data_IF_914254343506
#
_entry.id   IF_914254343506
#
_cell.length_a   1.000
_cell.length_b   1.000
_cell.length_c   1.000
_cell.angle_alpha   90.00
_cell.angle_beta   90.00
_cell.angle_gamma   90.00
#
_symmetry.space_group_name_H-M   'P 1'
#
loop_
_entity.id
_entity.type
_entity.pdbx_description
1 polymer ?
#
# COMPACT_ATOMS: atom_id res chain seq x y z
N UNK A 1 -9.39 -32.75 5.95
CA UNK A 1 -8.06 -32.56 5.43
C UNK A 1 -6.81 -32.97 6.22
N UNK A 2 -5.91 -33.73 5.82
CA UNK A 2 -5.05 -34.54 6.78
C UNK A 2 -3.68 -33.57 6.47
N UNK A 3 -2.82 -33.22 7.63
CA UNK A 3 -2.35 -32.43 8.22
C UNK A 3 -0.84 -32.56 8.13
N UNK A 4 -0.43 -33.01 6.82
CA UNK A 4 1.04 -34.23 6.10
C UNK A 4 2.32 -32.73 6.72
N UNK A 5 2.47 -32.00 6.82
CA UNK A 5 3.41 -30.59 6.68
C UNK A 5 3.62 -30.14 8.02
N UNK A 6 4.73 -29.54 8.85
CA UNK A 6 4.57 -28.84 9.76
C UNK A 6 5.66 -27.47 9.69
N UNK A 7 5.27 -26.57 10.16
CA UNK A 7 6.35 -25.37 10.02
C UNK A 7 6.56 -24.77 10.99
N UNK A 8 7.86 -25.15 11.79
CA UNK A 8 8.88 -24.60 13.06
C UNK A 8 8.84 -23.25 12.85
N UNK A 9 8.66 -22.51 13.77
CA UNK A 9 8.92 -21.01 13.46
C UNK A 9 9.09 -20.30 15.10
N UNK A 10 10.54 -19.64 15.10
CA UNK A 10 11.26 -18.91 16.23
C UNK A 10 10.26 -18.33 16.57
N UNK A 11 9.80 -17.45 17.58
CA UNK A 11 9.31 -16.72 18.31
C UNK A 11 10.28 -15.76 19.17
N UNK A 12 10.00 -14.39 19.20
CA UNK A 12 10.23 -13.24 20.34
C UNK A 12 9.46 -13.80 21.66
N UNK A 13 10.20 -13.48 22.88
CA UNK A 13 8.57 -13.47 24.04
C UNK A 13 7.79 -12.60 23.59
N UNK A 14 7.85 -11.22 23.02
CA UNK A 14 6.66 -10.51 22.67
C UNK A 14 5.74 -11.33 21.76
N UNK A 15 6.06 -11.52 20.77
CA UNK A 15 5.71 -12.28 19.50
C UNK A 15 4.54 -13.58 20.08
N UNK A 16 5.36 -14.23 20.97
CA UNK A 16 4.88 -15.65 21.68
C UNK A 16 3.67 -15.30 22.80
N UNK A 17 4.09 -14.33 23.54
CA UNK A 17 2.69 -13.01 23.96
C UNK A 17 1.76 -12.98 23.45
N UNK A 18 1.80 -12.15 22.15
CA UNK A 18 0.68 -12.07 21.42
C UNK A 18 -0.05 -12.72 20.97
N UNK A 19 0.82 -14.25 20.38
CA UNK A 19 -0.20 -15.76 19.73
C UNK A 19 -1.10 -15.97 21.17
N UNK A 20 -0.34 -16.31 22.19
CA UNK A 20 -1.03 -16.72 23.45
C UNK A 20 -2.44 -15.84 23.74
N UNK A 21 -2.45 -14.23 23.91
CA UNK A 21 -3.31 -13.53 23.74
C UNK A 21 -4.56 -13.27 22.87
N UNK A 22 -3.86 -13.95 21.62
CA UNK A 22 -5.32 -14.22 20.60
C UNK A 22 -5.76 -15.60 20.74
N UNK A 23 -4.75 -16.54 21.34
CA UNK A 23 -5.22 -17.70 21.60
C UNK A 23 -6.71 -17.64 22.67
N UNK A 24 -6.59 -17.04 23.48
CA UNK A 24 -6.84 -17.06 24.56
C UNK A 24 -8.38 -16.05 24.43
N UNK A 25 -8.27 -15.43 23.57
CA UNK A 25 -9.57 -14.12 23.22
C UNK A 25 -10.09 -14.98 22.44
N UNK A 26 -10.13 -15.70 21.71
CA UNK A 26 -10.71 -16.40 20.27
C UNK A 26 -11.17 -17.78 20.72
N UNK A 27 -10.53 -18.32 22.00
CA UNK A 27 -11.22 -19.94 22.57
C UNK A 27 -10.28 -21.01 21.25
N UNK A 28 -9.17 -20.84 20.91
CA UNK A 28 -9.16 -20.87 20.12
C UNK A 28 -7.25 -21.77 20.22
N UNK A 29 -6.55 -22.98 20.02
CA UNK A 29 -5.30 -23.54 20.44
C UNK A 29 -4.43 -22.06 18.86
N UNK A 30 -3.21 -22.14 19.50
CA UNK A 30 -2.35 -21.67 18.75
C UNK A 30 -2.67 -21.89 17.07
N UNK A 31 -1.97 -23.14 17.39
CA UNK A 31 -1.77 -24.05 16.31
C UNK A 31 -3.39 -23.21 15.08
N UNK A 32 -4.64 -23.03 15.50
CA UNK A 32 -5.80 -22.89 15.28
C UNK A 32 -5.33 -21.30 14.58
N UNK A 33 -5.28 -20.34 15.55
CA UNK A 33 -4.71 -19.30 15.15
C UNK A 33 -4.08 -19.09 14.01
N UNK A 34 -2.51 -19.33 14.01
CA UNK A 34 -1.61 -19.46 13.45
C UNK A 34 -2.69 -19.78 11.56
N UNK A 35 -3.21 -20.77 11.70
CA UNK A 35 -4.01 -21.39 10.69
C UNK A 35 -4.94 -20.24 10.45
N UNK A 36 -5.67 -20.08 11.02
CA UNK A 36 -6.71 -18.57 10.57
C UNK A 36 -6.07 -17.51 10.15
N UNK A 37 -5.08 -16.99 10.57
CA UNK A 37 -3.98 -16.21 9.97
C UNK A 37 -3.29 -16.23 8.51
N UNK A 38 -3.06 -17.65 8.25
CA UNK A 38 -2.63 -18.09 7.07
C UNK A 38 -3.86 -17.95 5.77
N UNK A 39 -4.76 -18.54 6.55
CA UNK A 39 -6.58 -19.46 5.70
C UNK A 39 -6.94 -17.84 5.17
N UNK A 40 -7.01 -16.84 6.14
CA UNK A 40 -7.78 -15.43 6.46
C UNK A 40 -7.04 -14.06 6.59
N UNK A 41 -5.34 -14.14 7.23
CA UNK A 41 -4.65 -13.12 7.10
C UNK A 41 -4.44 -12.47 6.03
N UNK A 42 -4.54 -11.32 5.34
CA UNK A 42 -3.65 -10.50 4.21
C UNK A 42 -1.83 -10.11 4.77
N UNK A 43 -1.56 -11.13 4.19
CA UNK A 43 0.14 -10.58 3.71
C UNK A 43 -0.20 -9.80 2.94
N UNK A 44 -0.25 -8.27 3.27
CA UNK A 44 0.14 -7.19 1.94
C UNK A 44 1.26 -7.27 1.91
N UNK A 45 2.04 -7.60 0.08
CA UNK A 45 3.17 -8.00 -0.12
C UNK A 45 3.31 -6.10 -0.01
N UNK A 46 4.87 -5.92 0.48
CA UNK A 46 5.47 -4.81 1.05
C UNK A 46 5.60 -4.25 -0.51
N UNK A 47 4.82 -2.67 -0.67
CA UNK A 47 5.12 -1.96 -1.67
C UNK A 47 6.39 -1.67 -1.91
N UNK A 48 6.92 -2.45 -2.95
CA UNK A 48 8.13 -2.23 -4.01
C UNK A 48 9.25 -0.62 -3.88
N UNK A 49 10.21 -0.78 -3.65
CA UNK A 49 10.89 0.53 -3.65
C UNK A 49 10.79 1.33 -4.81
N UNK A 50 10.31 1.07 -5.76
CA UNK A 50 9.63 1.46 -7.20
C UNK A 50 8.68 1.96 -7.42
N UNK A 51 7.30 0.98 -6.43
CA UNK A 51 6.23 1.48 -6.08
C UNK A 51 5.99 3.00 -5.44
N UNK A 52 7.09 2.85 -4.29
CA UNK A 52 6.67 3.50 -3.84
C UNK A 52 7.56 5.25 -3.44
N UNK A 53 8.30 5.15 -4.73
CA UNK A 53 8.85 6.11 -5.44
C UNK A 53 8.10 6.80 -6.28
N UNK A 54 7.33 6.37 -7.16
CA UNK A 54 6.24 6.32 -8.40
C UNK A 54 4.68 6.74 -7.45
N UNK A 55 4.33 6.46 -5.82
CA UNK A 55 3.69 7.07 -5.23
C UNK A 55 4.16 8.23 -4.92
N UNK A 56 5.76 8.96 -4.49
CA UNK A 56 5.79 9.87 -3.94
C UNK A 56 5.56 11.43 -5.36
N UNK A 57 6.39 10.36 -6.67
CA UNK A 57 5.97 11.56 -7.89
C UNK A 57 4.55 12.09 -7.80
N UNK A 58 3.98 10.46 -7.63
CA UNK A 58 2.13 11.21 -7.78
C UNK A 58 1.78 11.97 -6.62
N UNK A 59 2.31 12.30 -5.73
CA UNK A 59 2.34 13.54 -4.56
C UNK A 59 3.00 14.68 -5.05
N UNK A 60 4.02 15.10 -5.67
CA UNK A 60 4.30 15.89 -5.88
C UNK A 60 3.51 16.27 -7.58
N UNK A 61 3.25 15.58 -8.38
CA UNK A 61 2.32 16.13 -9.11
C UNK A 61 0.84 16.41 -8.58
N UNK A 62 0.62 16.13 -7.51
CA UNK A 62 -1.61 16.19 -7.21
C UNK A 62 -0.27 18.01 -6.49
N UNK A 63 0.82 18.03 -6.13
CA UNK A 63 0.88 19.70 -5.53
C UNK A 63 1.06 20.45 -6.68
N UNK A 64 1.36 20.05 -7.99
CA UNK A 64 1.43 20.91 -9.10
C UNK A 64 0.14 21.29 -9.21
N UNK A 65 -0.54 20.63 -9.23
CA UNK A 65 -2.13 21.03 -9.66
C UNK A 65 -2.68 21.53 -8.93
N UNK A 66 -2.20 21.71 -7.82
CA UNK A 66 -2.67 22.58 -6.59
C UNK A 66 -2.79 23.70 -7.47
N UNK A 67 -1.18 24.13 -7.26
CA UNK A 67 -0.47 24.89 -7.69
C UNK A 67 -0.85 25.95 -8.97
N UNK A 68 -1.48 24.99 -10.11
CA UNK A 68 -1.82 25.37 -11.39
C UNK A 68 -2.97 25.69 -10.95
N UNK A 69 -4.08 25.19 -10.42
CA UNK A 69 -5.56 25.91 -9.69
C UNK A 69 -5.32 26.94 -9.08
N UNK A 70 -4.38 27.39 -8.13
CA UNK A 70 -4.93 28.53 -7.65
C UNK A 70 -3.94 29.63 -8.60
N UNK A 71 -2.84 29.27 -9.25
CA UNK A 71 -2.62 29.91 -10.25
C UNK A 71 -3.67 30.80 -11.74
N UNK A 72 -4.61 29.59 -12.01
CA UNK A 72 -5.56 29.88 -12.71
C UNK A 72 -6.75 30.76 -12.03
N UNK A 73 -6.97 30.49 -10.85
CA UNK A 73 -7.46 31.62 -10.23
C UNK A 73 -7.19 33.35 -10.13
N UNK A 74 -5.74 33.04 -9.83
CA UNK A 74 -5.09 34.39 -10.24
C UNK A 74 -5.62 35.22 -11.31
N UNK A 75 -4.78 34.58 -12.07
CA UNK A 75 -3.99 35.08 -13.41
C UNK A 75 -4.86 34.78 -14.74
N UNK A 76 -6.09 34.04 -14.60
CA UNK A 76 -6.53 33.32 -15.73
C UNK A 76 -6.28 32.30 -16.38
N UNK A 77 -7.23 31.70 -17.03
CA UNK A 77 -7.25 29.70 -17.23
C UNK A 77 -6.39 29.42 -18.21
N UNK A 78 -6.44 30.59 -19.25
CA UNK A 78 -5.50 30.32 -20.62
C UNK A 78 -3.81 30.32 -20.14
N UNK A 79 -3.38 31.01 -19.22
CA UNK A 79 -1.94 30.52 -18.66
C UNK A 79 -1.83 30.10 -18.09
N UNK A 80 -2.63 28.93 -17.82
CA UNK A 80 -1.85 27.57 -17.37
C UNK A 80 -2.46 26.38 -17.90
N UNK A 81 -3.00 26.39 -19.24
CA UNK A 81 -3.03 25.34 -19.64
C UNK A 81 -2.37 24.04 -20.29
N UNK A 82 -1.00 24.79 -21.06
CA UNK A 82 0.11 24.41 -21.63
C UNK A 82 0.46 23.59 -20.21
N UNK A 83 0.39 23.77 -19.03
CA UNK A 83 1.19 23.52 -17.98
C UNK A 83 0.68 22.23 -17.05
N UNK A 84 -0.86 22.64 -17.64
CA UNK A 84 -2.01 21.45 -17.00
C UNK A 84 -2.07 20.72 -17.56
N UNK A 85 -1.82 20.75 -19.51
CA UNK A 85 -2.06 19.26 -19.91
C UNK A 85 -0.55 18.20 -19.58
N UNK A 86 0.34 19.30 -19.86
CA UNK A 86 1.77 18.64 -19.18
C UNK A 86 1.51 17.41 -17.78
N UNK A 87 1.27 18.21 -16.81
CA UNK A 87 0.79 17.49 -15.40
C UNK A 87 0.41 16.10 -15.57
N UNK A 88 -1.09 16.39 -16.18
CA UNK A 88 -2.79 15.60 -16.78
C UNK A 88 -1.32 14.43 -17.49
N UNK A 89 -0.66 14.40 -18.53
CA UNK A 89 0.18 13.56 -18.90
C UNK A 89 1.20 12.64 -18.13
N UNK A 90 1.93 13.33 -17.24
CA UNK A 90 2.66 12.77 -16.12
C UNK A 90 2.00 12.22 -15.21
N UNK A 91 1.06 12.54 -14.59
CA UNK A 91 -0.01 11.49 -13.94
C UNK A 91 -0.53 10.33 -14.64
N UNK A 92 -0.47 10.58 -15.95
CA UNK A 92 -1.43 9.24 -16.39
C UNK A 92 -0.18 8.22 -16.88
N UNK A 93 0.96 8.99 -16.84
CA UNK A 93 2.01 7.85 -16.97
C UNK A 93 2.64 7.01 -15.51
N UNK A 94 2.70 7.86 -15.00
CA UNK A 94 2.66 7.57 -13.32
C UNK A 94 1.82 6.17 -12.80
N UNK A 95 0.32 6.82 -13.19
CA UNK A 95 -0.28 5.93 -12.90
C UNK A 95 -0.58 4.50 -13.97
N UNK A 96 0.15 4.52 -15.15
CA UNK A 96 0.41 3.15 -16.01
C UNK A 96 1.43 2.56 -15.43
N UNK A 97 2.61 2.96 -14.83
CA UNK A 97 3.77 2.18 -14.40
C UNK A 97 2.90 1.77 -13.13
N UNK A 98 1.96 2.18 -12.23
CA UNK A 98 1.94 1.74 -11.44
C UNK A 98 0.65 0.71 -11.58
N UNK A 99 -0.03 0.13 -12.60
CA UNK A 99 -1.00 -0.91 -13.43
C UNK A 99 -0.14 -1.82 -13.83
N UNK A 100 1.10 -1.41 -14.29
CA UNK A 100 1.91 -2.67 -15.23
C UNK A 100 2.86 -3.26 -14.48
N UNK A 101 2.68 -2.92 -13.38
CA UNK A 101 3.61 -3.56 -12.32
C UNK A 101 3.11 -4.83 -11.49
N UNK A 102 2.23 -5.57 -12.49
CA UNK A 102 1.20 -6.71 -12.16
C UNK A 102 0.85 -7.55 -13.41
#
# INVERSE_FOLDING_TARGET
MDKKNTVTIRLTDEQFGWLRALSRRSKRSQSEVVRSLIERGTVRERITRENLDIIRKLIGESTNLNQLARRANAYGFYRVADECSTAVQQISQLIKQLKDDR
#
